data_IF_044697091161
#
_entry.id   IF_044697091161
#
_cell.length_a   1.000
_cell.length_b   1.000
_cell.length_c   1.000
_cell.angle_alpha   90.00
_cell.angle_beta   90.00
_cell.angle_gamma   90.00
#
_symmetry.space_group_name_H-M   'P 1'
#
loop_
_entity.id
_entity.type
_entity.pdbx_description
1 polymer ?
#
# COMPACT_ATOMS: atom_id res chain seq x y z
N UNK A 1 -24.96 -26.99 -2.63
CA UNK A 1 -23.81 -27.50 -3.08
C UNK A 1 -22.80 -27.24 -3.10
N UNK A 2 -22.59 -26.38 -3.78
CA UNK A 2 -20.85 -25.35 -3.88
C UNK A 2 -20.63 -24.82 -2.88
N UNK A 3 -21.18 -24.23 -1.86
CA UNK A 3 -21.21 -23.08 -1.10
C UNK A 3 -20.44 -24.26 0.46
N UNK A 4 -21.14 -25.89 0.09
CA UNK A 4 -20.85 -26.18 1.16
C UNK A 4 -19.42 -27.10 0.79
N UNK A 5 -18.82 -27.14 -0.12
CA UNK A 5 -18.05 -27.87 -0.61
C UNK A 5 -16.73 -27.01 -0.22
N UNK A 6 -16.78 -25.36 -0.83
CA UNK A 6 -15.71 -24.32 -0.26
C UNK A 6 -15.23 -24.35 1.33
N UNK A 7 -16.22 -24.48 1.80
CA UNK A 7 -16.12 -24.51 3.19
C UNK A 7 -16.09 -25.96 3.98
N UNK A 8 -16.18 -26.71 3.33
CA UNK A 8 -15.35 -27.98 3.89
C UNK A 8 -13.62 -27.85 3.81
N UNK A 9 -13.20 -27.45 3.35
CA UNK A 9 -11.50 -27.03 3.22
C UNK A 9 -11.25 -26.39 4.40
N UNK A 10 -12.08 -25.80 5.62
CA UNK A 10 -12.04 -25.23 6.78
C UNK A 10 -11.96 -26.34 7.93
N UNK A 11 -11.89 -27.68 7.40
CA UNK A 11 -12.07 -28.87 8.10
C UNK A 11 -10.58 -29.14 8.41
N UNK A 12 -9.58 -28.62 7.53
CA UNK A 12 -8.03 -28.75 7.32
C UNK A 12 -7.79 -28.19 8.78
N UNK A 13 -7.09 -28.46 9.70
CA UNK A 13 -6.92 -27.39 11.09
C UNK A 13 -5.35 -26.34 10.56
N UNK A 14 -4.62 -26.67 9.35
CA UNK A 14 -4.03 -25.88 8.99
C UNK A 14 -4.48 -24.61 8.04
N UNK A 15 -5.36 -24.66 7.25
CA UNK A 15 -6.05 -24.00 6.59
C UNK A 15 -7.25 -22.87 7.62
N UNK A 16 -7.26 -23.66 8.76
CA UNK A 16 -8.58 -23.03 9.49
C UNK A 16 -7.77 -21.89 10.20
N UNK A 17 -6.24 -22.53 11.02
CA UNK A 17 -5.57 -21.51 11.66
C UNK A 17 -5.47 -20.15 10.66
N UNK A 18 -4.98 -20.15 9.51
CA UNK A 18 -4.76 -19.64 8.78
C UNK A 18 -5.87 -18.34 8.03
N UNK A 19 -7.02 -19.04 8.29
CA UNK A 19 -8.13 -18.58 7.88
C UNK A 19 -8.83 -17.71 8.94
N UNK A 20 -8.57 -18.03 10.43
CA UNK A 20 -8.66 -17.27 12.03
C UNK A 20 -7.85 -16.01 11.40
N UNK A 21 -6.52 -16.08 11.30
CA UNK A 21 -5.80 -14.88 11.42
C UNK A 21 -6.41 -14.03 10.83
N UNK A 22 -6.73 -14.41 8.75
CA UNK A 22 -6.79 -13.71 8.19
C UNK A 22 -8.13 -13.10 8.67
N UNK A 23 -9.12 -13.43 9.17
CA UNK A 23 -10.30 -12.83 9.67
C UNK A 23 -10.11 -11.96 10.46
N UNK A 24 -9.60 -11.85 11.72
CA UNK A 24 -9.41 -11.13 12.45
C UNK A 24 -8.61 -10.02 11.87
N UNK A 25 -7.55 -10.56 10.89
CA UNK A 25 -6.61 -9.14 10.07
C UNK A 25 -7.53 -8.33 8.98
N UNK A 26 -9.00 -9.05 8.64
CA UNK A 26 -9.85 -8.24 7.72
C UNK A 26 -10.86 -7.31 8.22
N UNK A 27 -11.35 -8.24 9.22
CA UNK A 27 -12.56 -7.31 10.48
C UNK A 27 -13.80 -6.30 9.69
N UNK A 28 -13.99 -6.74 8.47
CA UNK A 28 -15.10 -5.65 7.36
C UNK A 28 -16.45 -6.36 7.79
N UNK A 29 -17.22 -5.70 7.15
CA UNK A 29 -18.50 -5.99 7.21
C UNK A 29 -18.97 -5.24 5.89
N UNK A 30 -17.96 -4.30 5.32
CA UNK A 30 -18.73 -3.98 4.09
C UNK A 30 -18.19 -5.21 3.02
N UNK A 31 -18.56 -4.99 1.46
CA UNK A 31 -17.91 -5.85 0.27
C UNK A 31 -16.79 -5.65 -0.01
N UNK A 32 -15.67 -6.53 -0.52
CA UNK A 32 -14.43 -6.43 -1.37
C UNK A 32 -14.68 -7.21 -2.57
N UNK A 33 -13.73 -6.10 -2.76
CA UNK A 33 -12.74 -6.74 -4.38
C UNK A 33 -11.77 -7.38 -4.27
N UNK A 34 -11.22 -8.08 -4.76
CA UNK A 34 -9.90 -8.98 -4.50
C UNK A 34 -9.06 -8.39 -6.06
N UNK A 35 -7.65 -8.58 -6.27
CA UNK A 35 -6.87 -8.33 -7.10
C UNK A 35 -6.49 -9.69 -7.55
N UNK A 36 -6.45 -10.09 -8.71
CA UNK A 36 -6.06 -11.51 -8.50
C UNK A 36 -5.19 -12.05 -9.78
N UNK A 37 -4.15 -11.72 -9.90
CA UNK A 37 -3.09 -12.73 -10.88
C UNK A 37 -2.93 -13.98 -10.89
N UNK A 38 -3.74 -14.93 -10.43
CA UNK A 38 -3.57 -16.42 -10.81
C UNK A 38 -2.58 -17.06 -10.02
N UNK A 39 -1.50 -16.02 -9.28
CA UNK A 39 -0.55 -16.77 -8.26
C UNK A 39 -1.08 -17.00 -7.05
N UNK A 40 -0.34 -17.75 -6.50
CA UNK A 40 -0.63 -18.68 -4.93
C UNK A 40 -0.85 -17.67 -3.86
N UNK A 41 -0.80 -16.80 -3.86
CA UNK A 41 -1.32 -15.39 -2.76
C UNK A 41 -2.46 -15.38 -3.25
N UNK A 42 -2.69 -14.99 -4.45
CA UNK A 42 -3.67 -14.43 -5.17
C UNK A 42 -5.13 -15.31 -5.36
N UNK A 43 -5.00 -16.52 -5.62
CA UNK A 43 -5.88 -17.71 -5.80
C UNK A 43 -6.20 -17.64 -3.86
N UNK A 44 -4.92 -17.85 -3.05
CA UNK A 44 -5.26 -17.99 -1.68
C UNK A 44 -6.22 -16.79 -0.70
N UNK A 45 -5.67 -15.98 -0.99
CA UNK A 45 -6.86 -14.70 -0.54
C UNK A 45 -7.99 -14.78 -1.09
N UNK A 46 -8.44 -15.12 -2.29
CA UNK A 46 -9.23 -15.07 -3.08
C UNK A 46 -10.19 -16.43 -2.39
N UNK A 47 -10.07 -17.37 -2.08
CA UNK A 47 -10.26 -18.16 -1.42
C UNK A 47 -10.82 -18.52 0.47
N UNK A 48 -10.01 -17.53 0.43
CA UNK A 48 -10.01 -17.00 2.54
C UNK A 48 -11.17 -15.98 2.15
N UNK A 49 -11.51 -15.10 1.47
CA UNK A 49 -12.20 -13.98 1.61
C UNK A 49 -13.86 -14.48 1.13
N UNK A 50 -13.26 -15.46 0.15
CA UNK A 50 -15.01 -15.60 -0.25
C UNK A 50 -15.73 -16.56 1.03
N UNK A 51 -14.57 -17.78 1.80
CA UNK A 51 -14.95 -18.50 3.13
C UNK A 51 -15.47 -16.95 4.36
N UNK A 52 -14.74 -16.13 4.22
CA UNK A 52 -15.05 -14.98 5.08
C UNK A 52 -16.48 -14.46 4.47
N UNK A 53 -16.76 -14.09 3.88
CA UNK A 53 -17.82 -13.45 2.88
C UNK A 53 -19.30 -14.50 2.87
N UNK A 54 -18.70 -15.58 3.08
CA UNK A 54 -20.14 -16.59 3.41
C UNK A 54 -20.55 -16.54 4.66
N UNK A 55 -19.87 -16.24 5.72
CA UNK A 55 -19.37 -16.59 7.04
C UNK A 55 -20.21 -15.05 7.53
N UNK A 56 -20.04 -13.96 6.93
CA UNK A 56 -20.56 -12.85 6.97
C UNK A 56 -21.84 -11.88 6.48
N UNK A 57 -22.15 -12.67 5.47
CA UNK A 57 -23.28 -12.42 4.62
C UNK A 57 -22.66 -10.81 4.32
N UNK A 58 -21.49 -10.91 3.32
CA UNK A 58 -21.17 -9.76 2.48
C UNK A 58 -20.56 -10.17 1.00
N UNK A 59 -20.57 -9.50 0.46
CA UNK A 59 -20.42 -10.10 -1.21
C UNK A 59 -18.66 -9.65 -1.47
N UNK A 60 -18.40 -10.74 -2.49
CA UNK A 60 -16.64 -10.74 -2.92
C UNK A 60 -16.82 -10.64 -4.11
N UNK A 61 -16.38 -9.80 -5.03
CA UNK A 61 -16.00 -9.74 -6.65
C UNK A 61 -14.39 -9.59 -6.53
N UNK A 62 -13.86 -10.82 -7.21
CA UNK A 62 -12.50 -11.26 -7.86
C UNK A 62 -12.42 -10.15 -9.39
N UNK A 63 -10.96 -9.45 -9.06
CA UNK A 63 -10.87 -8.60 -10.83
C UNK A 63 -9.34 -9.17 -11.40
N UNK A 64 -9.63 -9.65 -12.17
CA UNK A 64 -8.33 -10.50 -13.49
C UNK A 64 -7.58 -9.63 -14.25
N UNK A 65 -6.46 -8.29 -13.62
CA UNK A 65 -5.84 -7.86 -14.72
C UNK A 65 -5.04 -8.16 -15.89
N UNK A 66 -5.54 -8.53 -16.86
CA UNK A 66 -4.83 -8.88 -18.29
C UNK A 66 -3.87 -7.89 -18.65
N UNK A 67 -2.79 -7.82 -18.87
CA UNK A 67 -1.90 -6.58 -18.88
C UNK A 67 -1.82 -7.15 -20.75
N UNK A 68 -1.75 -7.75 -21.08
CA UNK A 68 -1.42 -8.72 -22.63
C UNK A 68 0.06 -8.23 -22.77
N UNK A 69 0.90 -8.51 -21.78
CA UNK A 69 2.38 -7.71 -21.58
C UNK A 69 2.81 -9.17 -22.53
N UNK A 70 2.62 -10.23 -22.44
CA UNK A 70 3.01 -11.84 -23.08
C UNK A 70 2.19 -12.40 -23.90
N UNK A 71 2.82 -13.20 -24.85
CA UNK A 71 1.40 -13.73 -25.81
C UNK A 71 0.11 -14.53 -24.31
N UNK A 72 0.65 -15.22 -23.52
CA UNK A 72 0.03 -15.96 -22.44
C UNK A 72 -0.33 -15.64 -21.56
N UNK A 73 -0.77 -14.12 -21.24
CA UNK A 73 -1.56 -13.38 -20.56
C UNK A 73 -2.79 -13.57 -20.28
N UNK A 74 -3.26 -13.74 -21.78
CA UNK A 74 -4.99 -13.45 -21.87
C UNK A 74 -5.28 -15.27 -21.93
N UNK A 75 -4.75 -16.36 -21.99
CA UNK A 75 -5.17 -17.84 -21.62
C UNK A 75 -4.35 -18.05 -20.10
N UNK A 76 -3.77 -17.37 -19.43
CA UNK A 76 -3.70 -17.26 -18.28
C UNK A 76 -5.02 -16.77 -17.01
N UNK A 77 -5.07 -15.28 -17.38
CA UNK A 77 -6.64 -14.66 -17.10
C UNK A 77 -7.56 -15.71 -17.25
N UNK A 78 -7.93 -16.38 -18.24
CA UNK A 78 -8.85 -17.22 -18.67
C UNK A 78 -8.96 -18.57 -17.58
N UNK A 79 -7.59 -19.29 -17.69
CA UNK A 79 -7.71 -20.27 -16.44
C UNK A 79 -8.16 -19.95 -15.80
N UNK A 80 -7.62 -18.45 -15.12
CA UNK A 80 -7.48 -18.48 -13.46
C UNK A 80 -9.56 -17.98 -13.14
N UNK A 81 -9.89 -17.75 -14.35
CA UNK A 81 -11.41 -17.10 -14.07
C UNK A 81 -11.88 -18.68 -14.45
N UNK A 82 -11.47 -19.57 -15.04
CA UNK A 82 -12.40 -20.53 -14.97
C UNK A 82 -12.37 -21.49 -13.91
N UNK A 83 -11.10 -21.40 -13.02
CA UNK A 83 -10.74 -21.97 -11.34
C UNK A 83 -11.54 -21.28 -10.28
N UNK A 84 -11.61 -19.94 -10.74
CA UNK A 84 -12.37 -19.03 -9.67
C UNK A 84 -14.34 -19.65 -9.91
N UNK A 85 -14.53 -19.78 -11.13
CA UNK A 85 -16.06 -19.80 -11.34
C UNK A 85 -15.96 -21.38 -10.98
N UNK A 86 -15.09 -22.38 -10.77
CA UNK A 86 -15.89 -23.71 -10.36
C UNK A 86 -16.06 -23.41 -8.98
N UNK A 87 -15.31 -22.58 -8.57
CA UNK A 87 -15.76 -22.75 -6.88
C UNK A 87 -17.02 -21.41 -6.77
N UNK A 88 -17.45 -21.00 -7.49
CA UNK A 88 -18.80 -20.08 -7.32
C UNK A 88 -18.16 -18.55 -6.98
N UNK A 89 -17.00 -18.43 -7.51
CA UNK A 89 -16.34 -17.47 -6.42
C UNK A 89 -16.80 -16.10 -7.91
N UNK A 90 -17.29 -15.07 -7.79
CA UNK A 90 -17.99 -14.05 -8.71
C UNK A 90 -16.08 -13.32 -9.28
N UNK A 91 -16.57 -13.38 -10.64
CA UNK A 91 -15.04 -12.45 -10.87
C UNK A 91 -15.41 -11.88 -12.28
N UNK A 92 -14.30 -10.90 -12.68
CA UNK A 92 -14.33 -10.40 -13.99
C UNK A 92 -12.45 -10.26 -14.64
N UNK A 93 -12.63 -10.65 -15.59
CA UNK A 93 -11.60 -10.08 -16.16
C UNK A 93 -11.49 -8.88 -16.91
N UNK A 94 -10.30 -8.18 -16.72
CA UNK A 94 -10.31 -6.75 -16.83
C UNK A 94 -9.14 -6.03 -18.28
N UNK A 95 -9.27 -6.50 -19.53
CA UNK A 95 -8.59 -6.84 -19.95
C UNK A 95 -7.74 -4.90 -20.43
N UNK A 96 -6.38 -4.91 -20.39
CA UNK A 96 -5.73 -3.45 -20.60
C UNK A 96 -5.98 -3.32 -22.35
N UNK A 97 -6.43 -2.34 -22.44
CA UNK A 97 -6.34 -1.39 -24.13
C UNK A 97 -5.11 -0.46 -24.16
N UNK A 98 -4.48 -0.41 -25.08
CA UNK A 98 -2.96 0.14 -25.66
C UNK A 98 -2.33 0.18 -26.11
N UNK A 99 -1.34 1.05 -26.02
CA UNK A 99 0.13 0.62 -26.75
C UNK A 99 0.74 -0.03 -25.61
N UNK A 100 1.49 -1.40 -25.90
CA UNK A 100 3.09 -1.18 -25.22
C UNK A 100 3.80 -0.56 -24.79
N UNK A 101 4.03 -0.63 -23.32
CA UNK A 101 5.44 0.73 -23.14
C UNK A 101 6.86 0.01 -23.48
N UNK A 102 7.34 0.65 -23.99
CA UNK A 102 8.85 0.27 -24.68
C UNK A 102 9.45 0.65 -22.81
N UNK A 103 9.31 1.71 -21.97
CA UNK A 103 10.11 2.05 -20.97
C UNK A 103 9.48 1.86 -19.96
N UNK A 104 9.85 1.70 -18.60
CA UNK A 104 9.23 1.78 -17.48
C UNK A 104 8.20 0.47 -17.38
N UNK A 105 7.86 -0.54 -18.01
CA UNK A 105 7.04 -1.29 -18.14
C UNK A 105 6.40 -1.71 -17.16
N UNK A 106 7.23 -1.89 -15.94
CA UNK A 106 6.91 -2.38 -14.73
C UNK A 106 6.05 -1.36 -13.53
N UNK A 107 6.27 -0.27 -14.01
CA UNK A 107 5.68 1.10 -13.39
C UNK A 107 4.21 1.33 -13.93
N UNK A 108 4.05 1.61 -15.19
CA UNK A 108 3.41 1.48 -16.00
C UNK A 108 2.13 0.74 -15.97
N UNK A 109 2.70 -1.08 -16.07
CA UNK A 109 1.44 -1.79 -15.73
C UNK A 109 1.13 -1.63 -14.21
N UNK A 110 1.80 -1.23 -13.43
CA UNK A 110 1.36 -1.24 -12.29
C UNK A 110 0.37 -0.01 -12.13
N UNK A 111 0.63 0.77 -12.52
CA UNK A 111 -0.24 2.03 -12.67
C UNK A 111 -1.91 1.70 -13.28
N UNK A 112 -1.26 1.25 -14.25
CA UNK A 112 -2.67 1.28 -15.20
C UNK A 112 -3.32 -0.61 -14.64
N UNK A 113 -3.05 -1.12 -14.26
CA UNK A 113 -3.39 -1.89 -13.06
C UNK A 113 -4.11 -1.56 -12.07
N UNK A 114 -3.56 -0.61 -11.10
CA UNK A 114 -4.36 0.02 -10.16
C UNK A 114 -6.00 0.78 -10.77
N UNK A 115 -5.41 1.55 -11.48
CA UNK A 115 -6.53 2.26 -12.56
C UNK A 115 -7.72 1.40 -13.25
N UNK A 116 -7.43 -0.07 -13.85
CA UNK A 116 -8.72 -0.53 -13.88
C UNK A 116 -9.74 -1.15 -12.43
N UNK A 117 -8.82 -1.27 -11.60
CA UNK A 117 -8.99 -2.10 -10.40
C UNK A 117 -9.87 -1.12 -10.00
N UNK A 118 -9.60 -0.10 -9.50
CA UNK A 118 -9.90 0.94 -9.14
C UNK A 118 -11.63 1.76 -9.59
N UNK A 119 -11.34 1.85 -11.27
CA UNK A 119 -12.30 2.02 -12.17
C UNK A 119 -13.29 1.50 -11.48
N UNK A 120 -12.87 0.10 -11.80
CA UNK A 120 -13.87 -1.18 -11.47
C UNK A 120 -15.11 -1.51 -9.97
N UNK A 121 -13.98 -1.13 -9.10
CA UNK A 121 -14.29 -0.80 -7.80
C UNK A 121 -15.40 0.52 -7.71
N UNK A 122 -15.22 1.23 -8.25
CA UNK A 122 -16.03 2.67 -8.45
C UNK A 122 -17.36 1.82 -8.86
N UNK A 123 -17.38 1.42 -9.92
CA UNK A 123 -18.92 0.83 -10.61
C UNK A 123 -19.60 0.22 -9.55
N UNK A 124 -18.71 -0.79 -8.93
CA UNK A 124 -19.73 -1.82 -8.26
C UNK A 124 -19.60 -0.98 -6.32
N UNK A 125 -19.26 0.26 -5.84
CA UNK A 125 -19.48 0.96 -5.22
C UNK A 125 -18.82 0.21 -4.02
N UNK A 126 -17.69 -0.63 -4.27
CA UNK A 126 -16.88 -1.31 -3.30
C UNK A 126 -15.58 -0.29 -2.74
N UNK A 127 -15.58 -0.29 -1.82
CA UNK A 127 -14.70 0.49 -0.71
C UNK A 127 -13.30 -0.09 -0.45
N UNK A 128 -12.94 -1.15 -0.49
CA UNK A 128 -12.17 -2.64 0.20
C UNK A 128 -11.41 -3.11 -0.82
N UNK A 129 -10.51 -2.54 -1.19
CA UNK A 129 -9.57 -3.79 -2.45
C UNK A 129 -8.45 -4.55 -1.61
N UNK A 130 -8.60 -6.05 -1.94
CA UNK A 130 -7.40 -6.56 -0.80
C UNK A 130 -6.90 -7.07 -2.49
N UNK A 131 -5.30 -6.92 -1.88
CA UNK A 131 -3.75 -7.70 -2.03
C UNK A 131 -3.87 -8.64 -1.44
N UNK A 132 -2.97 -9.72 -2.16
CA UNK A 132 -2.26 -11.11 -1.71
C UNK A 132 -0.71 -10.71 -0.92
N UNK A 133 -0.54 -9.74 -0.92
CA UNK A 133 0.61 -9.02 -0.19
C UNK A 133 0.63 -10.33 1.16
N UNK A 134 2.22 -10.62 1.26
CA UNK A 134 2.10 -11.48 2.62
C UNK A 134 3.77 -10.81 3.12
N UNK A 135 3.69 -12.14 4.13
CA UNK A 135 4.96 -11.78 5.19
C UNK A 135 5.94 -11.17 4.60
N UNK A 136 6.59 -12.55 3.40
CA UNK A 136 7.71 -12.12 2.92
C UNK A 136 7.98 -10.49 1.59
N UNK A 137 6.53 -10.59 1.59
CA UNK A 137 6.61 -8.84 0.59
C UNK A 137 7.11 -7.53 1.75
N UNK A 138 6.34 -7.84 2.98
CA UNK A 138 6.73 -7.01 4.35
C UNK A 138 8.76 -7.20 4.53
N UNK A 139 8.59 -8.11 4.56
CA UNK A 139 10.24 -8.19 4.23
C UNK A 139 11.15 -7.48 3.43
N UNK A 140 10.29 -7.67 2.12
CA UNK A 140 11.18 -7.15 0.85
C UNK A 140 10.79 -5.46 1.11
N UNK A 141 9.70 -5.18 0.91
CA UNK A 141 9.31 -4.02 0.74
C UNK A 141 10.54 -3.13 2.10
N UNK A 142 10.44 -3.42 2.62
CA UNK A 142 11.43 -2.52 4.19
C UNK A 142 13.10 -2.89 3.53
N UNK A 143 13.53 -3.86 3.14
CA UNK A 143 15.01 -4.02 2.37
C UNK A 143 14.99 -2.87 1.18
N UNK A 144 14.13 -2.89 0.13
CA UNK A 144 14.14 -1.90 -0.63
C UNK A 144 13.94 -0.90 -0.30
N UNK A 145 13.45 -0.64 0.88
CA UNK A 145 12.97 1.23 1.19
C UNK A 145 14.89 1.42 1.91
N UNK A 146 15.05 0.55 2.65
CA UNK A 146 16.58 0.68 3.37
C UNK A 146 17.70 0.54 2.57
N UNK A 147 17.49 0.34 1.40
CA UNK A 147 18.79 0.41 -0.01
C UNK A 147 18.38 1.86 -0.40
N UNK A 148 17.09 1.99 0.06
CA UNK A 148 17.11 3.60 -1.00
C UNK A 148 17.20 4.78 -0.19
N UNK A 149 17.65 4.63 0.95
CA UNK A 149 18.41 5.38 2.21
C UNK A 149 16.27 6.23 2.83
N UNK A 150 15.37 5.48 2.76
CA UNK A 150 14.97 5.78 3.23
C UNK A 150 14.28 5.73 4.70
N UNK A 151 14.01 7.07 5.27
CA UNK A 151 13.79 7.59 6.21
C UNK A 151 12.52 6.83 7.21
N UNK A 152 12.52 6.87 8.35
CA UNK A 152 11.39 6.28 9.51
C UNK A 152 9.87 5.80 8.13
N UNK A 153 9.56 7.08 7.98
CA UNK A 153 7.96 6.93 7.46
C UNK A 153 7.95 6.02 6.30
N UNK A 154 9.01 6.24 5.65
CA UNK A 154 9.28 5.67 3.95
C UNK A 154 9.12 4.26 4.62
N UNK A 155 10.18 3.28 5.48
CA UNK A 155 10.63 2.21 6.00
C UNK A 155 8.71 1.95 6.21
N UNK A 156 7.97 2.26 6.91
CA UNK A 156 6.88 1.58 7.89
C UNK A 156 5.93 1.92 7.11
N UNK A 157 5.60 2.72 6.03
CA UNK A 157 4.87 2.74 4.67
C UNK A 157 3.81 1.70 4.30
N UNK A 158 4.67 0.15 4.39
CA UNK A 158 4.19 -0.88 3.85
C UNK A 158 2.91 -1.54 5.16
N UNK A 159 2.01 -0.78 4.82
CA UNK A 159 0.84 -1.42 5.93
C UNK A 159 -0.20 -2.06 5.49
N UNK A 160 -0.94 -2.93 6.80
CA UNK A 160 -2.22 -3.63 6.46
C UNK A 160 -3.04 -2.91 5.86
N UNK A 161 -3.55 -1.34 6.05
CA UNK A 161 -4.24 -0.67 5.23
C UNK A 161 -3.97 0.70 4.70
N UNK A 162 -4.09 0.84 3.51
CA UNK A 162 -3.52 2.07 3.24
C UNK A 162 -5.02 2.85 1.85
N UNK A 163 -4.69 4.11 2.40
CA UNK A 163 -5.65 4.82 1.39
C UNK A 163 -5.14 4.59 -0.39
N UNK A 164 -5.49 4.92 -1.14
CA UNK A 164 -5.33 5.11 -2.77
C UNK A 164 -5.74 6.00 -3.15
N UNK A 165 -4.00 7.08 -3.18
CA UNK A 165 -4.31 8.78 -3.58
C UNK A 165 -5.41 9.31 -3.64
N UNK A 166 -5.71 9.42 -2.38
CA UNK A 166 -6.60 10.54 -1.72
C UNK A 166 -8.18 10.06 -2.36
N UNK A 167 -8.57 8.59 -2.74
CA UNK A 167 -9.64 8.43 -2.93
C UNK A 167 -10.52 7.61 -2.00
N UNK A 168 -11.72 7.43 -1.97
CA UNK A 168 -12.76 6.52 -1.13
C UNK A 168 -12.35 4.79 -1.28
N UNK A 169 -11.03 4.63 -1.49
CA UNK A 169 -10.80 3.10 -1.64
C UNK A 169 -9.87 3.01 -0.75
N UNK A 170 -9.55 1.95 -0.26
CA UNK A 170 -8.84 1.18 1.17
C UNK A 170 -8.30 -0.10 -0.03
N UNK A 171 -6.87 0.07 -0.03
CA UNK A 171 -6.39 -1.41 -0.07
C UNK A 171 -5.80 -1.90 0.74
N UNK A 172 -6.55 -3.14 1.66
CA UNK A 172 -6.23 -4.03 2.72
C UNK A 172 -5.19 -5.41 2.03
N UNK A 173 -4.50 -5.58 2.88
CA UNK A 173 -3.50 -6.60 3.00
C UNK A 173 -3.52 -7.76 3.89
N UNK A 174 -4.40 -7.84 4.67
CA UNK A 174 -4.52 -8.72 5.13
C UNK A 174 -3.79 -10.35 5.60
N UNK A 175 -2.98 -10.66 4.64
CA UNK A 175 -1.57 -12.22 4.56
C UNK A 175 -0.64 -11.25 5.06
N UNK A 176 -0.50 -10.30 5.58
CA UNK A 176 0.73 -9.46 5.60
C UNK A 176 1.38 -10.58 7.11
N UNK A 177 1.18 -11.11 7.71
CA UNK A 177 1.27 -12.10 8.73
C UNK A 177 1.14 -13.41 8.67
N UNK A 178 1.07 -13.75 7.50
CA UNK A 178 0.64 -15.20 6.90
C UNK A 178 2.34 -15.34 5.94
N UNK A 179 3.15 -16.48 5.56
CA UNK A 179 4.01 -17.17 5.55
C UNK A 179 3.94 -17.30 3.73
N UNK A 180 4.28 -17.10 2.91
CA UNK A 180 4.23 -17.86 1.69
C UNK A 180 4.03 -19.34 1.77
N UNK A 181 4.93 -19.76 2.25
CA UNK A 181 4.52 -21.82 2.31
C UNK A 181 3.00 -21.68 2.65
N UNK A 182 2.40 -21.24 3.54
CA UNK A 182 0.73 -21.04 3.84
C UNK A 182 -0.03 -21.01 2.75
N UNK A 183 0.37 -19.84 1.49
CA UNK A 183 -0.52 -19.67 1.29
C UNK A 183 -0.52 -20.58 -0.35
N UNK A 184 0.69 -21.18 -0.73
CA UNK A 184 0.71 -22.05 -1.58
C UNK A 184 0.31 -23.40 -1.04
N UNK A 185 0.82 -23.51 0.30
CA UNK A 185 -0.37 -24.92 0.40
C UNK A 185 -1.99 -24.99 0.09
N UNK A 186 -1.99 -23.94 0.72
CA UNK A 186 -4.07 -23.40 0.38
C UNK A 186 -3.94 -23.49 -1.28
N UNK A 187 -3.25 -23.27 -1.86
CA UNK A 187 -3.35 -22.59 -3.18
C UNK A 187 -3.55 -24.21 -4.31
N UNK A 188 -2.06 -24.83 -3.86
CA UNK A 188 -2.38 -26.15 -4.16
C UNK A 188 -3.40 -27.08 -3.49
N UNK A 189 -4.10 -27.29 -2.39
CA UNK A 189 -4.95 -28.10 -1.29
C UNK A 189 -6.33 -27.69 -1.75
N UNK A 190 -6.49 -26.84 -2.11
CA UNK A 190 -8.07 -26.12 -2.80
C UNK A 190 -8.21 -26.14 -4.11
N UNK A 191 -7.15 -25.37 -4.69
CA UNK A 191 -7.14 -25.22 -6.39
C UNK A 191 -6.93 -26.74 -7.17
N UNK A 192 -5.84 -27.07 -6.60
CA UNK A 192 -4.66 -27.62 -7.23
C UNK A 192 -4.27 -26.87 -8.70
N UNK A 193 -4.27 -26.12 -8.52
CA UNK A 193 -3.66 -24.89 -9.56
C UNK A 193 -3.22 -23.41 -9.15
N UNK A 194 -2.35 -22.80 -10.13
CA UNK A 194 -1.64 -21.31 -10.09
C UNK A 194 -0.62 -21.17 -10.80
N UNK A 195 -0.72 -19.83 -11.35
CA UNK A 195 0.28 -20.02 -12.51
C UNK A 195 1.58 -19.39 -12.10
N UNK A 196 2.81 -20.03 -12.99
CA UNK A 196 3.76 -19.94 -12.37
C UNK A 196 4.63 -18.13 -12.79
N UNK A 197 4.83 -17.40 -12.37
CA UNK A 197 5.08 -16.30 -13.10
C UNK A 197 7.03 -16.05 -13.48
N UNK A 198 7.54 -16.35 -14.62
CA UNK A 198 8.84 -16.61 -14.84
C UNK A 198 9.54 -15.29 -14.21
N UNK A 199 9.12 -14.05 -14.35
CA UNK A 199 9.75 -13.07 -13.53
C UNK A 199 9.90 -12.89 -12.00
N UNK A 200 9.25 -13.85 -11.33
CA UNK A 200 9.78 -14.51 -10.21
C UNK A 200 11.32 -14.64 -9.88
N UNK A 201 11.89 -15.71 -11.27
CA UNK A 201 13.40 -16.07 -10.99
C UNK A 201 13.97 -14.93 -11.31
N UNK A 202 13.77 -13.78 -12.37
CA UNK A 202 14.46 -13.00 -13.25
C UNK A 202 15.22 -12.38 -12.41
N UNK A 203 16.38 -12.34 -11.85
CA UNK A 203 17.23 -11.36 -11.57
C UNK A 203 17.67 -10.11 -12.02
N UNK A 204 17.19 -9.57 -12.99
CA UNK A 204 17.31 -8.30 -13.81
C UNK A 204 15.83 -7.51 -12.99
N UNK A 205 15.42 -8.31 -11.88
CA UNK A 205 14.14 -7.45 -10.85
C UNK A 205 14.56 -7.10 -9.71
N UNK A 206 15.00 -5.62 -9.12
CA UNK A 206 14.96 -5.60 -8.01
C UNK A 206 14.75 -6.42 -6.61
N UNK A 207 13.55 -6.68 -6.99
CA UNK A 207 13.12 -7.35 -5.92
C UNK A 207 13.70 -9.30 -5.62
N UNK A 208 13.97 -9.88 -6.98
CA UNK A 208 14.57 -11.05 -6.78
C UNK A 208 15.98 -11.42 -6.09
N UNK A 209 16.61 -9.78 -6.76
CA UNK A 209 18.19 -9.68 -5.81
C UNK A 209 17.67 -9.15 -4.14
N UNK A 210 16.94 -8.93 -3.86
CA UNK A 210 16.22 -8.78 -1.99
C UNK A 210 16.21 -9.83 -1.94
N UNK A 211 15.43 -10.73 -2.91
CA UNK A 211 15.34 -12.06 -2.11
C UNK A 211 16.77 -12.74 -1.66
N UNK A 212 17.58 -12.53 -2.34
CA UNK A 212 18.81 -13.78 -2.43
C UNK A 212 19.94 -12.89 -1.07
N UNK A 213 19.62 -11.32 -1.27
CA UNK A 213 20.18 -10.66 -0.10
C UNK A 213 19.57 -11.30 1.02
N UNK A 214 18.36 -11.22 1.64
CA UNK A 214 17.57 -11.88 2.28
C UNK A 214 18.15 -12.89 2.60
N UNK A 215 18.26 -14.06 2.31
CA UNK A 215 18.81 -15.45 2.18
C UNK A 215 19.92 -15.29 2.59
N UNK A 216 21.35 -14.66 2.69
CA UNK A 216 22.22 -14.28 3.05
C UNK A 216 22.32 -13.39 4.23
N UNK A 217 21.44 -12.83 4.78
CA UNK A 217 21.33 -11.96 6.07
C UNK A 217 20.45 -13.05 6.70
N UNK A 218 20.03 -14.16 6.37
CA UNK A 218 19.59 -15.07 7.32
C UNK A 218 20.70 -16.19 7.81
N UNK A 219 21.58 -16.44 7.08
CA UNK A 219 22.79 -16.77 6.93
C UNK A 219 23.92 -16.05 8.03
N UNK A 220 23.82 -14.76 8.08
CA UNK A 220 24.34 -13.95 9.40
C UNK A 220 23.40 -13.96 10.52
N UNK A 221 22.06 -14.84 10.78
CA UNK A 221 21.60 -14.82 11.35
C UNK A 221 20.35 -14.02 12.03
N UNK A 222 20.02 -13.29 11.00
CA UNK A 222 18.78 -12.40 10.54
C UNK A 222 17.88 -13.11 10.63
N UNK A 223 16.88 -13.68 11.60
CA UNK A 223 15.41 -14.60 10.86
C UNK A 223 14.42 -14.13 10.43
N UNK A 224 13.88 -14.32 9.68
CA UNK A 224 12.02 -13.10 9.28
C UNK A 224 11.50 -12.74 10.84
N UNK A 225 11.82 -14.07 12.06
CA UNK A 225 10.87 -13.02 13.01
C UNK A 225 11.49 -11.91 13.65
N UNK A 226 13.18 -11.78 13.60
CA UNK A 226 13.72 -10.63 14.53
C UNK A 226 13.43 -9.33 13.52
N UNK A 227 13.32 -9.72 12.04
CA UNK A 227 13.23 -8.55 11.09
C UNK A 227 11.97 -8.00 11.32
N UNK A 228 10.98 -8.87 11.46
CA UNK A 228 9.47 -8.40 11.65
C UNK A 228 9.09 -7.67 13.16
N UNK A 229 9.54 -8.09 14.14
CA UNK A 229 10.06 -7.43 15.23
C UNK A 229 10.53 -6.27 14.90
N UNK A 230 11.80 -5.72 14.24
CA UNK A 230 12.37 -4.83 14.23
C UNK A 230 11.06 -3.90 13.00
N UNK A 231 10.75 -4.38 12.37
CA UNK A 231 9.43 -3.67 11.41
C UNK A 231 8.78 -3.22 12.35
N UNK A 232 8.13 -4.01 13.52
CA UNK A 232 7.16 -3.42 14.33
C UNK A 232 7.04 -2.13 15.34
N UNK A 233 8.46 -2.64 15.68
CA UNK A 233 8.91 -1.74 16.84
C UNK A 233 9.42 -0.67 16.11
N UNK A 234 9.46 -0.23 14.68
CA UNK A 234 9.90 1.14 13.66
C UNK A 234 8.38 1.91 13.62
N UNK A 235 6.86 1.16 13.18
CA UNK A 235 6.07 0.93 13.17
C UNK A 235 5.27 1.93 14.22
N UNK A 236 5.58 1.39 15.53
CA UNK A 236 5.02 1.83 16.69
C UNK A 236 5.79 3.40 17.26
N UNK A 237 7.38 3.35 16.84
CA UNK A 237 8.03 4.81 16.57
C UNK A 237 7.38 5.39 16.26
N UNK A 238 6.87 4.98 14.93
CA UNK A 238 6.37 6.36 13.38
C UNK A 238 5.18 6.75 14.03
N UNK A 239 4.18 5.91 14.79
CA UNK A 239 2.56 6.10 15.43
C UNK A 239 3.08 7.24 16.43
N UNK A 240 3.74 7.16 17.29
CA UNK A 240 4.29 8.00 18.38
C UNK A 240 4.14 9.49 17.82
N UNK A 241 5.39 9.43 16.89
CA UNK A 241 5.87 11.01 16.10
C UNK A 241 4.76 11.24 15.58
N UNK A 242 3.72 10.54 14.72
CA UNK A 242 2.64 10.85 14.40
C UNK A 242 1.55 11.65 15.28
N UNK A 243 1.58 10.66 16.21
CA UNK A 243 0.78 11.75 17.41
C UNK A 243 1.23 13.20 17.58
N UNK A 244 2.04 13.12 17.66
CA UNK A 244 2.77 14.45 17.75
C UNK A 244 3.00 15.45 16.36
N UNK A 245 2.76 14.58 15.44
CA UNK A 245 2.67 15.84 14.22
C UNK A 245 1.32 16.41 14.15
N UNK A 246 0.04 15.65 14.58
CA UNK A 246 -1.12 16.05 14.48
C UNK A 246 -1.55 16.76 15.75
N UNK A 247 -0.85 16.64 16.81
CA UNK A 247 -0.83 17.16 17.73
C UNK A 247 -0.07 18.18 17.33
N UNK A 248 0.85 18.96 17.15
CA UNK A 248 1.71 20.05 16.63
C UNK A 248 0.85 20.74 15.63
N UNK A 249 -0.05 19.87 14.18
CA UNK A 249 -0.91 20.96 13.80
C UNK A 249 -2.30 21.32 14.31
N UNK A 250 -2.91 20.69 15.11
CA UNK A 250 -3.66 20.83 15.92
C UNK A 250 -3.71 22.60 16.63
N UNK A 251 -2.78 22.13 17.27
CA UNK A 251 -2.52 23.15 18.32
C UNK A 251 -1.74 24.63 17.69
N UNK A 252 -1.09 23.99 16.81
CA UNK A 252 0.00 25.62 16.18
C UNK A 252 -0.24 26.02 14.82
N UNK A 253 -1.01 25.25 13.81
CA UNK A 253 -1.26 25.71 12.87
C UNK A 253 -3.63 26.17 12.60
N UNK A 254 -3.28 27.09 12.50
CA UNK A 254 -4.30 27.81 12.36
C UNK A 254 -4.62 27.69 10.33
N UNK A 255 -5.92 26.93 10.29
CA UNK A 255 -6.38 26.77 8.61
C UNK A 255 -7.38 27.95 8.14
N UNK A 256 -6.77 28.75 7.26
CA UNK A 256 -8.08 30.18 7.00
C UNK A 256 -8.40 29.44 5.81
N UNK A 257 -9.94 29.39 6.16
CA UNK A 257 -10.76 28.43 4.93
C UNK A 257 -10.90 29.75 3.68
N UNK A 258 -11.21 30.80 3.62
CA UNK A 258 -11.25 31.65 2.97
C UNK A 258 -10.25 32.05 2.32
N UNK A 259 -9.08 32.13 2.85
CA UNK A 259 -7.88 32.26 1.82
C UNK A 259 -6.95 31.06 1.70
N UNK A 260 -7.25 29.70 1.87
CA UNK A 260 -6.83 28.67 1.24
C UNK A 260 -5.82 28.62 2.39
N UNK A 261 -4.86 28.89 3.14
CA UNK A 261 -3.96 29.09 3.72
C UNK A 261 -3.73 28.71 5.12
N UNK A 262 -2.82 28.45 5.65
CA UNK A 262 -2.39 27.97 6.87
C UNK A 262 -1.56 29.13 7.64
N UNK A 263 -1.46 29.81 8.83
CA UNK A 263 -0.66 30.59 10.00
C UNK A 263 0.04 29.47 10.93
N UNK A 264 1.15 29.26 11.11
CA UNK A 264 1.73 28.37 11.90
C UNK A 264 2.60 29.72 12.51
N UNK A 265 1.98 29.07 14.16
CA UNK A 265 2.65 30.12 15.49
C UNK A 265 4.09 30.01 15.84
N UNK A 266 5.00 30.54 16.28
CA UNK A 266 6.49 30.42 16.64
C UNK A 266 6.25 29.34 17.69
N UNK A 267 5.35 28.86 18.24
CA UNK A 267 5.48 27.54 18.98
C UNK A 267 5.54 26.19 17.89
N UNK A 268 5.16 26.39 16.56
CA UNK A 268 5.13 25.22 15.96
C UNK A 268 6.29 24.72 15.63
N UNK A 269 7.14 25.22 15.35
CA UNK A 269 8.80 25.34 15.67
C UNK A 269 9.37 25.65 16.71
N UNK A 270 8.84 25.00 17.73
CA UNK A 270 9.43 24.78 19.12
C UNK A 270 9.21 23.31 19.23
N UNK A 271 9.09 22.55 18.34
CA UNK A 271 9.19 21.06 18.51
C UNK A 271 10.36 20.51 17.89
N UNK A 272 10.67 18.79 18.11
CA UNK A 272 11.70 18.23 17.44
C UNK A 272 11.27 18.29 15.89
N UNK A 273 12.71 18.24 15.72
CA UNK A 273 13.04 18.46 14.18
C UNK A 273 12.05 17.46 13.19
N UNK A 274 12.04 16.27 13.43
CA UNK A 274 11.08 14.91 12.56
C UNK A 274 9.87 16.14 12.79
N UNK A 275 9.00 16.20 13.78
CA UNK A 275 7.62 16.59 14.21
C UNK A 275 7.75 18.17 13.41
N UNK A 276 8.00 18.59 13.45
CA UNK A 276 8.46 20.05 12.18
C UNK A 276 8.22 19.62 11.09
N UNK A 277 9.53 18.96 10.26
CA UNK A 277 9.60 18.83 9.30
C UNK A 277 8.40 17.83 8.37
N UNK A 278 7.88 17.15 8.98
CA UNK A 278 6.16 16.37 8.67
C UNK A 278 5.42 17.23 9.01
N UNK A 279 4.99 17.81 9.39
CA UNK A 279 4.17 19.00 9.93
C UNK A 279 3.82 19.35 8.98
N UNK A 280 5.56 20.16 8.48
CA UNK A 280 5.64 21.22 7.31
C UNK A 280 5.28 20.57 6.15
N UNK A 281 6.09 19.10 5.54
CA UNK A 281 5.57 18.23 4.63
C UNK A 281 3.66 18.41 4.54
N UNK A 282 3.24 17.65 5.41
CA UNK A 282 1.78 17.58 5.21
C UNK A 282 1.04 18.69 5.13
N UNK A 283 1.25 20.07 5.64
CA UNK A 283 0.55 21.53 5.15
C UNK A 283 1.03 21.26 3.52
N UNK A 284 2.32 21.85 3.72
CA UNK A 284 2.59 22.15 1.63
C UNK A 284 2.13 21.14 0.57
N UNK A 285 1.87 19.66 1.32
CA UNK A 285 1.45 18.74 0.18
C UNK A 285 0.20 18.73 0.06
N UNK A 286 -0.74 19.40 1.15
CA UNK A 286 -2.35 19.77 1.20
C UNK A 286 -2.61 20.62 0.52
N UNK A 287 -1.80 21.85 0.73
CA UNK A 287 -2.07 23.48 0.10
C UNK A 287 -2.04 22.80 -1.55
N UNK A 288 -0.90 22.63 -1.93
CA UNK A 288 0.06 22.13 -3.14
C UNK A 288 -0.70 21.77 -4.12
N UNK A 289 -1.77 20.54 -3.73
CA UNK A 289 -2.64 19.59 -3.95
C UNK A 289 -1.49 18.53 -4.61
N UNK A 290 -0.50 18.08 -4.16
CA UNK A 290 0.83 17.44 -5.00
C UNK A 290 0.67 16.07 -4.42
N UNK A 291 0.38 14.76 -5.62
CA UNK A 291 0.11 13.46 -5.50
C UNK A 291 1.37 12.64 -4.87
N UNK A 292 2.52 13.61 -4.54
CA UNK A 292 3.83 13.58 -3.70
C UNK A 292 4.44 14.62 -2.88
N UNK A 293 4.75 14.08 -1.76
CA UNK A 293 5.44 14.89 -0.76
C UNK A 293 6.39 15.49 -1.43
N UNK A 294 7.14 17.04 -1.06
CA UNK A 294 8.31 17.37 -1.37
C UNK A 294 9.54 17.04 -1.32
N UNK A 295 10.52 17.15 -1.88
CA UNK A 295 11.82 16.00 -1.90
C UNK A 295 12.76 16.70 0.16
N UNK A 296 12.77 15.67 1.02
CA UNK A 296 12.98 16.15 2.05
C UNK A 296 14.13 17.13 2.05
N UNK A 297 15.34 16.98 1.26
CA UNK A 297 16.28 18.54 1.80
C UNK A 297 16.35 19.53 1.14
N UNK A 298 14.82 19.68 0.34
CA UNK A 298 13.97 21.11 0.60
C UNK A 298 13.20 21.60 1.62
N UNK A 299 12.60 20.90 2.47
CA UNK A 299 11.85 21.17 3.72
C UNK A 299 13.18 20.77 4.68
N UNK A 300 14.01 20.30 4.60
CA UNK A 300 15.50 20.52 5.37
C UNK A 300 15.82 22.10 5.17
N UNK A 301 16.18 23.09 4.35
CA UNK A 301 16.27 23.84 3.51
C UNK A 301 15.68 25.25 4.38
N UNK A 302 14.07 24.88 4.12
CA UNK A 302 13.30 25.76 4.50
C UNK A 302 13.07 25.75 6.07
N UNK A 303 13.26 24.55 6.80
CA UNK A 303 13.32 24.83 8.37
C UNK A 303 14.26 25.76 8.50
N UNK A 304 15.63 25.20 8.24
CA UNK A 304 16.96 25.99 8.57
C UNK A 304 16.81 27.82 8.44
N UNK A 305 15.99 27.85 7.18
CA UNK A 305 16.04 29.53 6.96
C UNK A 305 14.93 29.81 7.89
N UNK A 306 13.52 29.37 8.23
CA UNK A 306 12.85 29.86 9.00
C UNK A 306 13.57 29.95 10.83
N UNK A 307 14.57 28.91 10.82
CA UNK A 307 15.11 29.14 12.04
C UNK A 307 16.16 30.43 11.67
N UNK A 308 16.79 30.52 11.53
CA UNK A 308 17.65 31.36 11.05
C UNK A 308 17.44 33.13 10.48
N UNK A 309 15.97 33.20 10.18
CA UNK A 309 15.34 34.02 9.80
C UNK A 309 15.56 34.97 8.52
N UNK A 310 16.00 33.90 7.53
CA UNK A 310 16.82 34.73 6.37
C UNK A 310 16.14 34.21 4.82
N UNK A 311 15.16 34.34 5.35
CA UNK A 311 14.11 34.95 4.20
C UNK A 311 12.80 36.18 4.08
N UNK A 312 12.20 36.48 3.39
CA UNK A 312 11.04 37.46 3.56
C UNK A 312 10.04 36.57 2.89
N UNK A 313 10.17 35.85 1.35
CA UNK A 313 9.04 34.83 0.86
C UNK A 313 9.95 34.21 0.19
N UNK A 314 9.40 32.78 -0.03
CA UNK A 314 9.53 31.08 -0.68
C UNK A 314 8.72 30.64 -1.29
N UNK A 315 9.46 30.21 -2.56
CA UNK A 315 8.14 28.95 -3.29
C UNK A 315 8.59 27.45 -2.57
N UNK A 316 7.55 26.74 -2.63
CA UNK A 316 7.55 25.56 -2.37
C UNK A 316 6.56 24.81 -2.59
N UNK A 317 6.77 23.44 -3.45
CA UNK A 317 5.50 22.79 -3.23
C UNK A 317 4.57 23.08 -4.25
N UNK A 318 4.54 23.98 -4.63
CA UNK A 318 3.32 24.59 -5.34
C UNK A 318 2.60 25.57 -4.03
N UNK A 319 3.18 26.40 -3.16
CA UNK A 319 2.64 27.00 -2.15
C UNK A 319 4.03 28.09 -2.32
N UNK A 320 3.45 29.54 -1.79
CA UNK A 320 4.29 30.64 -1.26
C UNK A 320 3.94 30.44 0.66
N UNK A 321 5.59 30.47 0.97
CA UNK A 321 5.92 30.51 2.24
C UNK A 321 6.67 32.37 2.98
N UNK A 322 5.77 32.71 3.62
CA UNK A 322 6.02 34.15 3.81
C UNK A 322 5.88 34.12 5.14
N UNK A 323 7.52 35.16 6.01
CA UNK A 323 7.55 34.97 7.23
C UNK A 323 6.72 36.50 7.34
N UNK A 324 5.78 36.43 8.26
CA UNK A 324 5.03 37.50 8.73
C UNK A 324 5.21 37.77 10.30
N UNK A 325 6.10 38.64 10.77
CA UNK A 325 5.90 39.33 12.31
C UNK A 325 6.55 37.83 12.86
N UNK A 326 6.27 37.20 13.71
CA UNK A 326 6.57 36.13 14.24
C UNK A 326 5.36 34.79 14.06
N UNK A 327 4.69 34.55 12.94
CA UNK A 327 4.49 33.83 12.21
C UNK A 327 4.88 33.36 10.83
N UNK A 328 4.93 32.40 10.36
CA UNK A 328 4.78 32.29 9.17
C UNK A 328 3.65 31.69 8.43
N UNK A 329 2.84 32.39 7.12
CA UNK A 329 2.30 32.20 6.21
C UNK A 329 2.58 31.11 5.35
N UNK A 330 1.68 30.17 4.60
CA UNK A 330 1.61 29.18 3.79
C UNK A 330 -0.02 29.38 3.44
N UNK A 331 0.53 29.71 1.82
CA UNK A 331 -0.76 29.71 1.09
C UNK A 331 -0.27 29.26 -0.15
N UNK A 332 -1.46 28.55 -0.91
CA UNK A 332 -1.67 28.05 -1.96
C UNK A 332 -0.79 29.02 -3.68
N UNK A 333 0.04 28.38 -4.01
CA UNK A 333 0.15 29.38 -5.17
C UNK A 333 -0.12 29.34 -6.01
N UNK A 334 -1.12 30.54 -6.70
CA UNK A 334 -2.04 30.71 -7.73
C UNK A 334 -1.50 30.24 -9.22
N UNK A 335 -1.69 29.58 -9.57
CA UNK A 335 -1.41 29.77 -11.52
C UNK A 335 -2.65 30.53 -11.77
N UNK A 336 -1.70 31.42 -12.18
CA UNK A 336 -2.46 32.63 -13.77
C UNK A 336 -2.34 31.49 -14.38
#
# INVERSE_FOLDING_TARGET
KTHKKILSHLKNERILKIFKDFSVSLNTKEDIAIAVSGGPDSLSIAFLAKCYALKNNIKVKCFIVDHKLRKESSLEAKNVRNVLTRFNIENKILPWHGKKPVKNIQALARDKRYLLLTNECKKHKIKNLLLGHHLDDLSENFLIRLVRGSGLNGLTSFDKTTKYKNQDLNILRPLLNIEKKDLVYISKKVFNFFVKDPSNIDENFKRTRIRKLLHSLEEEGLNKKKLISTIYNLKDSDKSIRFYVDKNLTDNAIFLKAKKSFILKQSFFSQSHEVIFRSLTKIIQLLGKKNYPVRGKSINKLIKRIETKSFTKVTLGGCYIDSVSKTILISRENKN
#
